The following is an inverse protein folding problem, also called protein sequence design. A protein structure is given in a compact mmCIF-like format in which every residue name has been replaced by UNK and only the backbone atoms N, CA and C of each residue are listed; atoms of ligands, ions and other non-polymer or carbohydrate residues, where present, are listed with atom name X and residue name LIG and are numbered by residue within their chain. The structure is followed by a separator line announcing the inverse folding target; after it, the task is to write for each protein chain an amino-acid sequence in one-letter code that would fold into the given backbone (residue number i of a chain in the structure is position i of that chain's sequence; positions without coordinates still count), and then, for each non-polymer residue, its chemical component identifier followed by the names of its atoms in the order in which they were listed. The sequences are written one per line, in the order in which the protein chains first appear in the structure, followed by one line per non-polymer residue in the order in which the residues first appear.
data_IF_115764005412
#
_entry.id   IF_115764005412
#
_cell.length_a   1.000
_cell.length_b   1.000
_cell.length_c   1.000
_cell.angle_alpha   90.00
_cell.angle_beta   90.00
_cell.angle_gamma   90.00
#
_symmetry.space_group_name_H-M   'P 1'
#
loop_
_entity.id
_entity.type
_entity.pdbx_description
1 polymer ?
#
# COMPACT_ATOMS: atom_id res chain seq x y z
N UNK A 1 -24.77 -11.39 6.58
CA UNK A 1 -23.06 -11.28 6.04
C UNK A 1 -22.54 -10.23 7.15
N UNK A 2 -21.17 -10.42 7.31
CA UNK A 2 -20.24 -9.92 7.96
C UNK A 2 -20.03 -8.56 7.75
N UNK A 3 -19.19 -7.85 7.92
CA UNK A 3 -19.08 -6.69 7.56
C UNK A 3 -17.28 -6.98 6.62
N UNK A 4 -16.75 -6.83 5.60
CA UNK A 4 -15.69 -6.95 5.37
C UNK A 4 -14.85 -6.23 5.76
N UNK A 5 -13.24 -6.89 5.80
CA UNK A 5 -12.42 -6.29 7.28
C UNK A 5 -11.10 -5.78 5.79
N UNK A 6 -10.80 -4.75 6.24
CA UNK A 6 -9.35 -4.34 5.61
C UNK A 6 -7.91 -4.28 6.72
N UNK A 7 -7.32 -4.74 6.34
CA UNK A 7 -5.65 -4.94 7.14
C UNK A 7 -5.43 -3.87 5.97
N UNK A 8 -4.59 -2.81 6.71
CA UNK A 8 -4.12 -1.77 6.61
C UNK A 8 -2.04 -1.77 6.90
N UNK A 9 -1.51 -2.17 6.89
CA UNK A 9 -0.02 -2.56 7.28
C UNK A 9 1.01 -1.21 6.83
N UNK A 10 0.74 -0.25 7.73
CA UNK A 10 1.63 1.00 7.66
C UNK A 10 0.82 2.02 7.08
N UNK A 11 1.13 3.10 8.42
CA UNK A 11 0.29 4.50 7.83
C UNK A 11 0.86 4.97 6.64
N UNK A 12 2.36 5.45 6.78
CA UNK A 12 3.39 5.77 6.22
C UNK A 12 2.68 7.37 5.85
N UNK A 13 3.16 7.76 7.36
CA UNK A 13 2.37 9.42 7.64
C UNK A 13 0.39 9.42 7.55
N UNK A 14 0.03 10.29 6.45
CA UNK A 14 -1.12 10.18 6.78
C UNK A 14 -1.91 9.72 5.49
N UNK A 15 -1.02 9.25 4.74
CA UNK A 15 -1.87 8.18 3.59
C UNK A 15 -2.50 6.83 4.29
N UNK A 16 -2.16 6.29 5.05
CA UNK A 16 -2.48 5.13 6.15
C UNK A 16 -4.16 5.24 6.95
N UNK A 17 -3.60 6.39 7.47
CA UNK A 17 -5.21 7.14 8.20
C UNK A 17 -6.14 7.41 6.79
N UNK A 18 -6.13 7.86 6.13
CA UNK A 18 -7.35 8.30 4.92
C UNK A 18 -7.35 7.11 4.58
N UNK A 19 -6.76 5.97 3.79
CA UNK A 19 -7.05 4.81 3.56
C UNK A 19 -7.89 3.74 4.68
N UNK A 20 -7.50 4.11 5.74
CA UNK A 20 -8.12 3.78 6.91
C UNK A 20 -9.72 4.02 7.26
N UNK A 21 -9.64 5.16 6.82
CA UNK A 21 -10.99 5.82 7.01
C UNK A 21 -12.28 5.92 5.56
N UNK A 22 -11.40 6.06 4.79
CA UNK A 22 -12.43 5.51 3.39
C UNK A 22 -12.68 4.00 3.58
N UNK A 23 -12.18 2.99 4.00
CA UNK A 23 -12.93 2.03 3.71
C UNK A 23 -13.70 1.84 5.23
N UNK A 24 -13.56 2.76 5.74
CA UNK A 24 -14.55 2.43 7.23
C UNK A 24 -15.55 3.15 6.74
N UNK A 25 -15.44 4.20 6.18
CA UNK A 25 -16.50 4.85 5.58
C UNK A 25 -17.38 4.37 4.54
N UNK A 26 -17.13 3.03 4.10
CA UNK A 26 -17.54 2.11 3.12
C UNK A 26 -18.24 0.79 4.00
N UNK A 27 -18.09 0.94 5.16
CA UNK A 27 -18.59 0.25 6.28
C UNK A 27 -17.45 -1.67 6.73
N UNK A 28 -16.71 -1.33 6.61
CA UNK A 28 -15.66 -2.05 6.70
C UNK A 28 -15.03 -1.91 8.36
N UNK A 29 -14.68 -3.69 8.75
CA UNK A 29 -13.70 -2.98 9.94
C UNK A 29 -12.91 -3.25 9.33
N UNK A 30 -11.67 -2.08 10.29
CA UNK A 30 -10.32 -2.03 9.86
C UNK A 30 -9.42 -2.12 10.95
N UNK A 31 -8.84 -3.02 10.56
CA UNK A 31 -7.10 -3.02 11.64
C UNK A 31 -6.04 -2.30 11.11
N UNK A 32 -5.53 -1.58 11.72
CA UNK A 32 -4.10 -0.73 11.24
C UNK A 32 -3.03 -1.29 11.78
N UNK A 33 -1.69 -1.81 11.38
CA UNK A 33 -0.64 -1.82 11.95
C UNK A 33 0.57 -0.69 11.64
N UNK A 34 1.18 -0.25 12.29
CA UNK A 34 2.55 0.47 12.31
C UNK A 34 3.51 -0.02 13.39
N UNK A 35 4.89 -0.03 13.02
CA UNK A 35 5.90 0.09 13.61
C UNK A 35 6.26 1.57 14.62
N UNK A 36 5.60 2.21 14.64
CA UNK A 36 5.69 3.69 15.35
C UNK A 36 4.04 3.91 16.23
N UNK A 37 4.29 3.96 17.46
CA UNK A 37 3.65 4.18 18.47
C UNK A 37 2.49 5.11 18.11
N UNK A 38 2.98 5.99 17.97
CA UNK A 38 2.94 7.54 17.95
C UNK A 38 1.68 7.73 16.59
N UNK A 39 1.92 6.79 15.24
CA UNK A 39 1.36 7.33 14.41
C UNK A 39 -0.30 6.34 14.71
N UNK A 40 -0.18 5.20 15.60
CA UNK A 40 -1.52 4.24 15.47
C UNK A 40 -2.01 4.89 16.83
N UNK A 41 -1.71 5.81 17.45
CA UNK A 41 -2.51 6.70 18.79
C UNK A 41 -3.61 7.68 17.49
N UNK A 42 -2.70 8.81 16.77
CA UNK A 42 -2.93 9.54 15.45
C UNK A 42 -4.14 8.63 14.50
N UNK A 43 -4.33 7.05 14.48
CA UNK A 43 -4.92 6.46 13.72
C UNK A 43 -6.14 6.41 14.68
N UNK A 44 -6.33 6.00 16.67
CA UNK A 44 -7.16 5.40 16.68
C UNK A 44 -7.61 7.05 17.33
N UNK A 45 -7.27 8.35 17.10
CA UNK A 45 -8.14 9.49 17.41
C UNK A 45 -9.12 9.88 15.80
N UNK A 46 -8.34 9.30 14.77
CA UNK A 46 -8.90 9.29 13.24
C UNK A 46 -10.09 8.67 13.08
N UNK A 47 -9.76 7.30 13.65
CA UNK A 47 -10.85 6.44 13.26
C UNK A 47 -12.02 6.26 14.17
N UNK A 48 -13.44 5.91 13.81
CA UNK A 48 -14.55 5.11 14.77
C UNK A 48 -14.32 3.75 15.56
N UNK A 49 -15.88 3.92 16.30
CA UNK A 49 -15.75 2.25 16.79
C UNK A 49 -15.50 1.36 16.08
N UNK A 50 -15.09 0.38 16.18
CA UNK A 50 -14.77 -0.78 15.34
C UNK A 50 -13.31 -0.64 15.18
N UNK A 51 -12.63 0.31 14.93
CA UNK A 51 -11.20 0.20 14.14
C UNK A 51 -9.97 -0.60 15.59
N UNK A 52 -9.55 -1.71 15.11
CA UNK A 52 -8.27 -1.94 15.58
C UNK A 52 -7.18 -1.88 15.20
N UNK A 53 -6.16 -1.57 16.19
CA UNK A 53 -4.39 -1.18 16.18
C UNK A 53 -3.74 -2.33 16.49
N UNK A 54 -2.74 -2.83 15.77
CA UNK A 54 -1.34 -3.60 16.33
C UNK A 54 0.06 -2.74 16.35
N UNK A 55 0.62 -2.84 17.03
CA UNK A 55 2.21 -2.12 17.32
C UNK A 55 2.83 -2.88 16.85
N UNK A 56 4.00 -2.85 16.16
CA UNK A 56 5.08 -4.25 15.52
C UNK A 56 5.61 -4.00 14.08
N UNK A 57 6.80 -4.68 14.20
CA UNK A 57 7.72 -4.73 12.84
C UNK A 57 6.68 -5.42 11.59
N UNK A 58 6.64 -4.69 10.73
CA UNK A 58 5.91 -5.01 9.37
C UNK A 58 7.21 -5.42 8.27
N UNK A 59 8.62 -5.69 8.57
CA UNK A 59 9.34 -6.18 7.91
C UNK A 59 9.80 -7.67 8.33
N UNK A 60 9.00 -8.08 9.31
CA UNK A 60 9.41 -9.53 9.65
C UNK A 60 8.44 -10.55 9.50
N UNK A 61 8.28 -11.89 9.17
CA UNK A 61 7.16 -13.05 9.31
C UNK A 61 6.69 -12.85 10.65
N UNK A 62 7.66 -13.12 11.50
CA UNK A 62 6.55 -13.20 13.11
C UNK A 62 5.94 -11.74 13.54
N UNK A 63 6.38 -10.13 13.16
CA UNK A 63 5.29 -9.31 12.93
C UNK A 63 3.97 -9.48 12.36
N UNK A 64 4.26 -9.58 11.12
CA UNK A 64 3.64 -9.39 9.90
C UNK A 64 2.14 -10.69 10.32
N UNK A 65 2.56 -12.01 10.63
CA UNK A 65 2.10 -13.14 11.67
C UNK A 65 1.16 -12.11 12.75
N UNK A 66 1.79 -12.03 13.76
CA UNK A 66 1.03 -10.83 14.67
C UNK A 66 -0.11 -9.94 14.21
N UNK A 67 0.29 -9.16 13.39
CA UNK A 67 -1.01 -8.12 13.03
C UNK A 67 -1.81 -8.84 12.24
N UNK A 68 -1.45 -9.95 11.37
CA UNK A 68 -2.63 -11.05 10.66
C UNK A 68 -3.75 -11.30 12.28
N UNK A 69 -3.02 -12.23 13.07
CA UNK A 69 -3.47 -12.96 14.41
C UNK A 69 -4.57 -11.21 14.91
N UNK A 70 -4.06 -10.64 15.34
CA UNK A 70 -4.65 -9.53 15.55
C UNK A 70 -5.56 -9.44 15.23
N UNK A 71 -5.98 -9.21 13.43
CA UNK A 71 -7.14 -8.86 12.73
C UNK A 71 -8.28 -10.27 13.24
N UNK A 72 -7.35 -11.27 12.56
CA UNK A 72 -8.31 -12.39 13.33
C UNK A 72 -9.33 -12.75 14.42
N UNK A 73 -8.61 -12.53 15.71
CA UNK A 73 -9.07 -11.92 16.97
C UNK A 73 -9.93 -10.98 16.77
N UNK A 74 -9.63 -10.00 16.05
CA UNK A 74 -11.07 -8.85 16.49
C UNK A 74 -12.37 -9.11 15.32
N UNK A 75 -11.48 -10.09 14.09
CA UNK A 75 -12.76 -9.70 13.11
C UNK A 75 -13.31 -11.06 12.30
N UNK A 76 -12.20 -11.99 12.62
CA UNK A 76 -12.37 -13.33 12.13
C UNK A 76 -11.74 -13.79 10.81
N UNK A 77 -11.76 -12.55 10.03
CA UNK A 77 -11.49 -12.94 8.39
C UNK A 77 -10.56 -11.63 8.07
N UNK A 78 -10.21 -11.60 6.98
CA UNK A 78 -9.14 -10.40 6.17
C UNK A 78 -10.19 -10.25 4.73
N UNK A 79 -10.15 -9.21 4.40
CA UNK A 79 -10.80 -9.38 2.83
C UNK A 79 -9.99 -8.38 1.98
N UNK A 80 -9.46 -7.07 2.60
CA UNK A 80 -8.69 -6.20 1.55
C UNK A 80 -7.11 -6.10 2.92
N UNK A 81 -6.22 -6.14 2.11
CA UNK A 81 -5.05 -5.96 2.33
C UNK A 81 -4.28 -4.60 2.04
N UNK A 82 -4.22 -3.86 2.51
CA UNK A 82 -3.46 -2.73 2.13
C UNK A 82 -2.09 -2.56 2.67
N UNK A 83 -0.71 -2.68 1.61
CA UNK A 83 0.43 -2.66 1.92
C UNK A 83 1.40 -0.90 1.92
N UNK A 84 1.57 -0.28 3.03
CA UNK A 84 2.36 1.05 2.59
C UNK A 84 3.49 0.50 3.01
N UNK A 85 4.37 0.06 2.53
CA UNK A 85 6.45 -0.23 2.88
C UNK A 85 6.98 0.90 3.25
N UNK A 86 7.75 1.03 4.24
CA UNK A 86 8.43 1.94 4.48
C UNK A 86 9.84 2.54 3.91
N UNK A 87 9.66 3.38 3.36
CA UNK A 87 11.11 3.52 2.34
C UNK A 87 11.62 4.71 3.23
N UNK A 88 13.00 4.41 3.24
CA UNK A 88 13.77 4.66 3.54
C UNK A 88 14.39 5.87 2.49
N UNK A 89 14.66 7.56 2.74
CA UNK A 89 15.29 8.44 2.23
C UNK A 89 16.12 8.17 1.70
N UNK A 90 16.46 8.83 0.48
CA UNK A 90 17.48 8.35 -1.03
C UNK A 90 19.05 8.77 -0.76
N UNK A 91 19.44 8.03 -1.18
CA UNK A 91 20.93 8.47 -1.22
C UNK A 91 21.54 8.58 -2.55
N UNK A 92 23.39 9.08 -2.74
CA UNK A 92 23.61 8.85 -4.16
C UNK A 92 24.22 7.44 -4.77
N UNK A 93 24.31 7.06 -5.44
CA UNK A 93 25.32 5.87 -5.56
C UNK A 93 26.56 5.67 -5.41
N UNK A 94 26.97 7.21 -5.22
CA UNK A 94 28.51 6.94 -5.10
C UNK A 94 28.40 7.58 -3.15
N UNK A 95 27.68 7.70 -2.98
CA UNK A 95 27.39 7.81 -1.01
C UNK A 95 27.15 7.13 -0.33
N UNK A 96 26.69 5.94 -1.05
CA UNK A 96 25.85 4.93 -0.22
C UNK A 96 26.31 3.78 0.60
N UNK A 97 26.17 3.69 2.00
CA UNK A 97 26.52 2.95 2.90
C UNK A 97 26.12 1.61 2.78
N UNK A 98 26.68 0.53 1.87
CA UNK A 98 26.31 -0.98 2.21
C UNK A 98 25.22 -1.30 3.14
N UNK A 99 25.59 -1.59 4.37
CA UNK A 99 24.77 -1.63 5.57
C UNK A 99 23.47 -0.89 5.84
N UNK A 100 23.23 0.23 5.28
CA UNK A 100 22.13 0.94 4.99
C UNK A 100 21.37 0.45 3.88
N UNK A 101 22.08 0.52 2.98
CA UNK A 101 21.18 0.07 1.49
C UNK A 101 20.61 -1.67 1.90
N UNK A 102 21.56 -2.13 2.31
CA UNK A 102 20.77 -3.65 2.90
C UNK A 102 19.70 -3.67 3.91
N UNK A 103 20.05 -2.64 4.88
CA UNK A 103 18.64 -2.61 5.56
C UNK A 103 17.44 -2.00 5.23
N UNK A 104 17.67 -1.02 4.05
CA UNK A 104 16.26 -0.72 3.42
C UNK A 104 15.83 -1.42 2.05
N UNK A 105 16.62 -2.87 1.91
CA UNK A 105 15.79 -3.39 0.83
C UNK A 105 15.44 -4.54 1.39
N UNK A 106 15.73 -5.03 2.59
CA UNK A 106 15.35 -5.70 3.96
C UNK A 106 14.07 -5.15 4.07
N UNK A 107 13.32 -3.92 4.71
CA UNK A 107 12.60 -3.50 4.98
C UNK A 107 11.56 -3.38 3.90
N UNK A 108 12.01 -2.62 2.27
CA UNK A 108 11.05 -2.65 1.35
C UNK A 108 10.90 -4.12 0.80
N UNK A 109 11.49 -4.54 -0.38
CA UNK A 109 11.58 -5.45 -0.83
C UNK A 109 10.90 -7.00 -0.37
N UNK A 110 11.86 -7.38 0.44
CA UNK A 110 11.82 -8.32 1.47
C UNK A 110 10.85 -8.35 2.42
N UNK A 111 10.60 -7.23 2.89
CA UNK A 111 9.20 -7.08 3.73
C UNK A 111 7.75 -6.72 3.11
N UNK A 112 7.70 -6.43 1.53
CA UNK A 112 6.66 -6.72 1.21
C UNK A 112 6.61 -8.10 0.61
N UNK A 113 7.68 -8.94 -0.17
CA UNK A 113 7.13 -10.36 -0.41
C UNK A 113 6.93 -11.34 0.73
N UNK A 114 7.43 -10.60 2.06
CA UNK A 114 6.65 -11.31 3.43
C UNK A 114 5.80 -11.22 3.38
N UNK A 115 5.27 -9.74 3.54
CA UNK A 115 3.89 -9.36 3.83
C UNK A 115 2.81 -9.70 2.62
N UNK A 116 3.06 -9.71 1.67
CA UNK A 116 2.22 -10.64 0.05
C UNK A 116 2.28 -12.00 0.65
N UNK A 117 3.04 -12.69 1.16
CA UNK A 117 2.93 -14.03 1.30
C UNK A 117 2.55 -14.78 2.41
N UNK A 118 2.70 -14.14 3.65
CA UNK A 118 1.63 -14.03 4.91
C UNK A 118 0.04 -13.78 4.88
N UNK A 119 0.08 -12.72 4.35
CA UNK A 119 -1.71 -11.97 3.60
C UNK A 119 -2.15 -13.43 2.83
N UNK A 120 -1.35 -13.93 1.35
CA UNK A 120 -1.89 -14.76 0.51
C UNK A 120 -2.12 -15.67 1.17
N UNK A 121 -1.26 -16.58 2.42
CA UNK A 121 -1.83 -17.33 2.98
C UNK A 121 -2.55 -17.66 3.65
N UNK A 122 -3.01 -16.91 4.45
CA UNK A 122 -4.23 -16.41 4.84
C UNK A 122 -5.43 -16.47 4.06
N UNK A 123 -5.33 -15.26 3.10
CA UNK A 123 -6.45 -15.53 2.12
C UNK A 123 -6.89 -16.82 1.27
N UNK A 124 -6.04 -17.62 1.59
CA UNK A 124 -6.29 -19.06 0.43
C UNK A 124 -6.82 -19.98 1.54
N UNK A 125 -7.13 -19.78 3.05
CA UNK A 125 -7.70 -20.41 3.99
C UNK A 125 -9.17 -20.10 3.91
N UNK A 126 -9.17 -19.18 3.67
CA UNK A 126 -10.73 -18.43 4.13
C UNK A 126 -11.56 -19.19 3.15
N UNK A 127 -12.69 -18.70 3.19
CA UNK A 127 -14.22 -19.32 2.60
C UNK A 127 -13.96 -17.88 1.47
N UNK A 128 -14.57 -18.21 0.18
CA UNK A 128 -14.68 -16.91 -0.95
C UNK A 128 -14.93 -15.73 -0.38
N UNK A 129 -15.14 -14.51 -0.97
CA UNK A 129 -16.28 -13.55 -0.44
C UNK A 129 -17.71 -13.75 -0.61
N UNK A 130 -18.49 -13.28 0.07
CA UNK A 130 -19.71 -13.33 -0.87
C UNK A 130 -19.81 -12.27 -1.63
N UNK A 131 -20.33 -12.66 -2.52
CA UNK A 131 -20.56 -12.12 -4.08
C UNK A 131 -22.00 -11.02 -4.15
N UNK A 132 -21.89 -10.12 -4.53
CA UNK A 132 -22.85 -9.23 -4.61
C UNK A 132 -22.54 -9.30 -6.17
N UNK A 133 -24.01 -9.21 -6.88
CA UNK A 133 -24.65 -8.82 -8.21
C UNK A 133 -24.94 -10.08 -9.03
N UNK A 134 -25.43 -9.78 -10.20
CA UNK A 134 -25.35 -10.78 -11.54
C UNK A 134 -23.67 -11.66 -11.28
N UNK A 135 -23.06 -11.61 -12.03
CA UNK A 135 -21.80 -11.79 -12.27
C UNK A 135 -21.13 -12.59 -11.17
N UNK A 136 -21.46 -13.68 -11.21
CA UNK A 136 -20.68 -14.58 -9.56
C UNK A 136 -19.02 -14.90 -9.96
N UNK A 137 -18.40 -13.98 -10.27
CA UNK A 137 -16.46 -14.29 -10.19
C UNK A 137 -16.17 -14.36 -8.91
N UNK A 138 -15.60 -15.81 -8.57
CA UNK A 138 -15.19 -15.92 -7.07
C UNK A 138 -14.06 -14.67 -6.53
N UNK A 139 -13.73 -14.28 -5.80
CA UNK A 139 -12.71 -13.51 -5.05
C UNK A 139 -13.08 -14.07 -3.98
N UNK A 140 -11.45 -14.25 -3.16
CA UNK A 140 -11.17 -14.25 -1.80
C UNK A 140 -10.50 -13.57 -1.14
N UNK A 141 -10.20 -11.89 -1.99
CA UNK A 141 -9.92 -10.76 -1.68
C UNK A 141 -8.48 -9.91 -2.68
N UNK A 142 -8.14 -9.06 -2.00
CA UNK A 142 -7.40 -8.08 -2.45
C UNK A 142 -5.93 -7.72 -1.74
N UNK A 143 -5.38 -7.31 -2.45
CA UNK A 143 -3.54 -7.16 -2.24
C UNK A 143 -3.28 -5.77 -3.03
N UNK A 144 -3.55 -4.62 -1.92
CA UNK A 144 -2.91 -3.24 -2.86
C UNK A 144 -1.74 -2.69 -2.66
N UNK A 145 -0.19 -2.60 -3.09
CA UNK A 145 1.14 -1.87 -2.67
C UNK A 145 0.38 -0.26 -2.93
N UNK A 146 1.00 0.62 -1.50
CA UNK A 146 0.22 1.81 -1.92
C UNK A 146 2.38 2.41 -2.33
N UNK A 147 2.58 2.91 -3.17
CA UNK A 147 4.24 3.44 -3.38
C UNK A 147 4.32 5.10 -4.09
N UNK A 148 5.45 5.01 -3.89
CA UNK A 148 5.86 6.49 -4.64
C UNK A 148 6.52 6.44 -5.90
N UNK A 149 6.24 7.92 -6.40
CA UNK A 149 7.16 7.67 -8.05
C UNK A 149 8.01 7.31 -8.30
N UNK A 150 9.00 7.24 -7.26
CA UNK A 150 10.18 6.28 -7.28
C UNK A 150 10.20 5.18 -7.84
N UNK A 151 8.84 4.14 -7.62
CA UNK A 151 8.60 2.71 -8.34
C UNK A 151 8.35 2.83 -9.21
N UNK A 152 8.36 4.14 -10.42
CA UNK A 152 8.45 3.90 -11.73
C UNK A 152 9.17 4.99 -12.80
N UNK A 153 9.98 5.89 -11.71
CA UNK A 153 10.56 6.61 -12.09
C UNK A 153 11.98 7.31 -11.52
N UNK A 154 12.86 6.65 -11.68
CA UNK A 154 14.16 7.45 -10.39
C UNK A 154 14.35 8.72 -10.68
N UNK A 155 14.95 9.24 -9.44
CA UNK A 155 15.49 10.65 -9.48
C UNK A 155 17.03 10.87 -9.14
N UNK A 156 17.85 11.71 -9.46
CA UNK A 156 19.09 11.69 -8.56
C UNK A 156 18.59 12.12 -7.01
N UNK A 157 19.87 11.39 -6.45
CA UNK A 157 19.80 11.66 -5.02
C UNK A 157 19.06 10.69 -4.14
N UNK A 158 17.95 9.21 -4.60
CA UNK A 158 17.36 9.03 -4.60
C UNK A 158 17.58 7.19 -4.86
N UNK A 159 18.82 6.94 -4.76
CA UNK A 159 19.24 5.68 -5.60
C UNK A 159 18.51 4.18 -4.79
N UNK A 160 19.04 4.32 -3.37
CA UNK A 160 18.07 3.16 -2.67
C UNK A 160 16.46 3.43 -2.27
N UNK A 161 16.43 4.44 -2.58
CA UNK A 161 14.62 4.45 -2.57
C UNK A 161 14.17 4.07 -3.94
N UNK A 162 14.72 4.34 -5.34
CA UNK A 162 14.74 4.06 -6.73
C UNK A 162 14.61 2.42 -6.46
N UNK A 163 15.34 2.02 -5.92
CA UNK A 163 16.01 0.46 -6.46
C UNK A 163 15.05 -0.57 -5.30
N UNK A 164 14.52 0.15 -4.29
CA UNK A 164 13.53 -0.48 -3.17
C UNK A 164 12.17 -0.80 -3.56
N UNK A 165 11.72 0.42 -4.44
CA UNK A 165 10.41 0.61 -4.33
C UNK A 165 10.57 0.05 -6.17
N UNK A 166 11.31 0.04 -7.11
CA UNK A 166 11.13 -0.85 -8.41
C UNK A 166 11.12 -2.38 -7.82
N UNK A 167 11.73 -2.28 -7.32
CA UNK A 167 11.50 -4.45 -6.28
C UNK A 167 10.66 -4.84 -5.95
N UNK A 168 9.70 -3.66 -4.99
CA UNK A 168 8.23 -4.06 -4.66
C UNK A 168 7.53 -4.12 -5.79
N UNK A 169 7.58 -3.19 -6.94
CA UNK A 169 6.65 -3.41 -7.85
C UNK A 169 6.73 -4.51 -8.41
N UNK A 170 8.14 -5.04 -8.98
CA UNK A 170 8.63 -6.81 -9.44
C UNK A 170 7.60 -7.51 -8.34
N UNK A 171 7.87 -7.56 -6.94
CA UNK A 171 6.77 -8.47 -6.16
C UNK A 171 5.70 -8.30 -6.89
N UNK A 172 5.07 -7.15 -6.62
CA UNK A 172 3.37 -7.24 -6.96
C UNK A 172 2.78 -7.95 -7.82
N UNK A 173 3.43 -7.57 -9.36
CA UNK A 173 3.66 -8.26 -10.40
C UNK A 173 3.43 -9.74 -10.56
N UNK A 174 4.47 -10.40 -9.82
CA UNK A 174 5.30 -11.64 -9.62
C UNK A 174 4.01 -12.52 -8.90
N UNK A 175 3.75 -12.01 -7.62
CA UNK A 175 2.31 -12.31 -6.76
C UNK A 175 1.35 -12.18 -7.32
N UNK A 176 0.87 -11.01 -8.39
CA UNK A 176 -0.79 -10.86 -8.89
C UNK A 176 -0.57 -12.34 -10.02
N UNK A 177 0.48 -12.76 -10.58
CA UNK A 177 0.51 -13.90 -11.67
C UNK A 177 0.30 -14.97 -10.95
N UNK A 178 1.43 -15.11 -9.97
CA UNK A 178 0.88 -16.79 -9.23
C UNK A 178 -0.27 -16.53 -8.43
N UNK A 179 -1.15 -15.37 -7.97
CA UNK A 179 -2.36 -15.88 -6.92
C UNK A 179 -3.54 -15.01 -7.99
N UNK A 180 -3.42 -15.41 -9.27
CA UNK A 180 -4.64 -14.89 -9.89
C UNK A 180 -5.75 -16.27 -10.27
N UNK A 181 -5.01 -17.27 -10.20
CA UNK A 181 -5.72 -18.77 -10.06
C UNK A 181 -6.81 -19.17 -8.96
N UNK A 182 -6.26 -18.20 -8.01
CA UNK A 182 -6.51 -18.46 -6.87
C UNK A 182 -7.71 -17.56 -6.51
N UNK A 183 -8.11 -16.60 -7.39
CA UNK A 183 -8.99 -15.86 -6.77
C UNK A 183 -8.67 -14.41 -6.23
N UNK A 184 -7.51 -14.59 -5.90
CA UNK A 184 -6.49 -13.14 -5.05
C UNK A 184 -6.13 -12.36 -6.17
N UNK A 185 -6.43 -10.69 -6.16
CA UNK A 185 -5.82 -9.73 -6.61
C UNK A 185 -4.76 -8.73 -6.21
N UNK A 186 -3.84 -8.37 -6.90
CA UNK A 186 -2.72 -8.37 -6.33
C UNK A 186 -2.52 -6.77 -7.21
N UNK A 187 -2.45 -5.62 -6.98
CA UNK A 187 -2.15 -4.62 -7.78
C UNK A 187 -1.72 -3.04 -6.89
N UNK A 188 -0.90 -2.15 -7.62
CA UNK A 188 -0.12 -1.44 -7.26
C UNK A 188 -1.06 0.31 -7.07
N UNK A 189 -0.86 1.04 -6.31
CA UNK A 189 -1.59 2.91 -6.34
C UNK A 189 -0.22 3.23 -6.09
N UNK A 190 0.19 4.31 -7.34
CA UNK A 190 1.73 4.72 -7.18
C UNK A 190 1.23 6.65 -7.17
N UNK A 191 1.86 7.17 -6.43
CA UNK A 191 1.37 8.39 -6.33
C UNK A 191 2.67 9.43 -6.19
N UNK A 192 2.57 10.82 -6.35
CA UNK A 192 3.60 11.96 -5.98
C UNK A 192 2.95 12.08 -4.81
N UNK A 193 3.24 11.72 -3.76
CA UNK A 193 2.80 12.18 -2.41
C UNK A 193 3.41 13.67 -2.12
N UNK A 194 3.09 14.40 -1.14
CA UNK A 194 3.62 15.35 -0.34
C UNK A 194 4.21 14.71 0.36
N UNK A 195 5.87 16.19 0.42
CA UNK A 195 7.41 15.76 1.30
C UNK A 195 7.21 17.10 1.48
N UNK A 196 7.61 16.88 2.87
CA UNK A 196 8.05 18.24 4.15
C UNK A 196 9.06 19.13 3.31
N UNK A 197 10.11 18.31 2.14
CA UNK A 197 11.22 18.51 1.63
C UNK A 197 10.95 19.38 0.18
N UNK A 198 9.98 18.62 -0.40
CA UNK A 198 9.63 19.26 -1.95
C UNK A 198 8.60 20.67 -1.36
N UNK A 199 9.19 22.06 -2.07
CA UNK A 199 8.37 22.91 -1.98
C UNK A 199 7.59 23.04 -2.89
N UNK A 200 6.08 23.76 -2.79
CA UNK A 200 5.18 23.75 -3.72
C UNK A 200 5.73 24.08 -5.36
N UNK A 201 6.61 25.05 -5.00
CA UNK A 201 7.69 25.76 -6.37
C UNK A 201 8.41 24.15 -7.50
N UNK A 202 8.29 23.36 -6.85
CA UNK A 202 9.13 21.66 -7.15
C UNK A 202 7.90 21.30 -8.12
N UNK A 203 6.82 21.16 -7.04
CA UNK A 203 5.56 20.63 -7.69
C UNK A 203 5.24 21.12 -8.60
N UNK A 204 5.24 22.33 -8.67
CA UNK A 204 4.62 23.29 -10.15
C UNK A 204 4.91 23.49 -11.25
N UNK A 205 6.59 22.78 -10.94
CA UNK A 205 7.38 22.68 -12.26
C UNK A 205 7.76 21.16 -12.82
N UNK A 206 6.73 20.65 -12.13
CA UNK A 206 7.24 19.12 -12.29
C UNK A 206 6.03 18.23 -12.72
N UNK A 207 4.56 19.07 -12.59
CA UNK A 207 3.91 18.00 -12.21
C UNK A 207 2.44 18.94 -13.19
N UNK A 208 1.87 18.54 -14.06
CA UNK A 208 1.01 19.53 -14.59
C UNK A 208 -0.18 20.20 -13.80
N UNK A 209 -0.59 18.81 -13.29
CA UNK A 209 -1.82 19.71 -12.43
C UNK A 209 -1.42 20.12 -11.04
N UNK A 210 -0.30 20.96 -10.94
CA UNK A 210 0.17 21.83 -10.01
C UNK A 210 0.66 21.81 -8.85
N UNK A 211 0.31 20.46 -8.13
CA UNK A 211 0.80 19.56 -6.76
C UNK A 211 0.99 18.59 -6.92
N UNK A 212 0.77 17.76 -5.70
CA UNK A 212 1.05 16.57 -5.47
C UNK A 212 -0.65 16.15 -5.22
N UNK A 213 -0.71 14.61 -5.24
CA UNK A 213 -1.71 13.99 -4.65
C UNK A 213 -1.78 13.85 -2.94
N UNK A 214 -3.34 14.34 -2.54
CA UNK A 214 -3.63 14.47 -1.52
C UNK A 214 -4.22 13.24 -0.72
N UNK A 215 -3.81 12.53 0.29
CA UNK A 215 -3.88 11.43 0.81
C UNK A 215 -5.20 10.78 0.67
N UNK A 216 -6.23 11.71 0.64
CA UNK A 216 -8.09 11.31 0.39
C UNK A 216 -7.84 10.99 -1.01
N UNK A 217 -7.27 11.01 -1.96
CA UNK A 217 -7.13 10.86 -3.22
C UNK A 217 -6.51 9.60 -3.64
N UNK A 218 -5.16 9.63 -3.31
CA UNK A 218 -4.76 8.11 -2.56
C UNK A 218 -5.39 7.09 -2.41
N UNK A 219 -6.48 7.31 -1.28
CA UNK A 219 -6.92 6.11 -0.73
C UNK A 219 -8.62 6.15 -1.52
N UNK A 220 -8.94 7.09 -2.07
CA UNK A 220 -10.24 6.80 -3.35
C UNK A 220 -9.67 5.97 -4.00
N UNK A 221 -8.37 6.22 -4.89
CA UNK A 221 -7.81 5.24 -6.09
C UNK A 221 -7.31 3.69 -4.93
N UNK A 222 -7.24 3.24 -4.02
CA UNK A 222 -6.76 2.28 -3.36
C UNK A 222 -8.05 1.50 -3.04
N UNK A 223 -9.46 2.16 -2.71
CA UNK A 223 -10.73 1.98 -2.75
C UNK A 223 -11.03 1.29 -3.85
N UNK A 224 -10.63 1.95 -5.05
CA UNK A 224 -11.19 1.88 -6.27
C UNK A 224 -10.91 0.40 -6.55
N UNK A 225 -9.27 0.17 -6.76
CA UNK A 225 -8.46 -0.76 -6.98
C UNK A 225 -8.90 -2.08 -6.34
N UNK A 226 -9.48 -1.91 -5.09
CA UNK A 226 -9.91 -2.89 -4.32
C UNK A 226 -11.50 -3.65 -4.57
N UNK A 227 -12.27 -2.67 -5.07
CA UNK A 227 -13.58 -2.98 -5.52
C UNK A 227 -13.93 -4.30 -6.76
N UNK A 228 -15.08 -4.17 -6.16
CA UNK A 228 -15.51 -5.29 -7.38
C UNK A 228 -15.56 -4.78 -8.54
N UNK A 229 -15.84 -3.11 -9.04
CA UNK A 229 -15.39 -2.56 -10.12
C UNK A 229 -14.20 -3.03 -10.68
N UNK A 230 -13.05 -3.09 -9.98
CA UNK A 230 -12.02 -3.18 -10.74
C UNK A 230 -11.75 -4.72 -10.68
N UNK A 231 -12.50 -5.33 -10.79
CA UNK A 231 -12.74 -7.20 -10.72
C UNK A 231 -11.47 -7.91 -11.51
N UNK A 232 -11.60 -7.16 -13.17
CA UNK A 232 -10.53 -7.88 -14.15
C UNK A 232 -8.84 -7.04 -14.03
N UNK A 233 -8.55 -6.06 -13.04
CA UNK A 233 -7.46 -5.61 -12.74
C UNK A 233 -6.47 -6.53 -11.47
N UNK A 234 -5.54 -7.40 -12.45
CA UNK A 234 -4.69 -7.66 -11.11
C UNK A 234 -3.37 -7.27 -12.10
N UNK A 235 -2.25 -7.73 -11.12
CA UNK A 235 -0.72 -7.00 -11.92
C UNK A 235 -0.28 -5.23 -12.09
N UNK A 236 -1.46 -4.53 -12.15
CA UNK A 236 -1.80 -3.20 -12.95
C UNK A 236 -1.34 -2.47 -11.19
N UNK A 237 -0.40 -1.09 -12.31
CA UNK A 237 -0.40 0.08 -11.39
C UNK A 237 -1.26 1.37 -11.65
N UNK A 238 -1.96 1.51 -10.89
CA UNK A 238 -2.61 2.70 -11.16
C UNK A 238 -1.67 4.03 -10.60
N UNK A 239 -1.18 4.72 -11.91
CA UNK A 239 -0.53 6.14 -11.27
C UNK A 239 -1.48 7.45 -11.17
N UNK A 240 -0.94 7.50 -10.03
CA UNK A 240 -1.45 9.26 -9.70
C UNK A 240 -0.51 10.37 -9.79
N UNK A 241 0.21 11.04 -10.96
CA UNK A 241 1.20 11.66 -10.71
C UNK A 241 0.72 12.96 -11.43
N UNK A 242 -0.48 13.37 -11.36
CA UNK A 242 -1.08 14.91 -12.19
C UNK A 242 -0.17 15.03 -13.61
N UNK A 243 -0.01 14.01 -14.26
CA UNK A 243 0.45 14.25 -15.72
C UNK A 243 1.78 13.68 -15.79
N UNK A 244 2.47 13.55 -14.85
CA UNK A 244 4.18 14.30 -15.14
C UNK A 244 4.47 13.05 -15.37
N UNK A 245 4.09 11.64 -15.94
CA UNK A 245 5.02 10.85 -16.73
C UNK A 245 4.44 11.20 -18.42
N UNK A 246 3.82 11.86 -18.25
CA UNK A 246 3.51 12.54 -19.65
C UNK A 246 3.84 13.37 -20.37
N UNK A 247 4.83 14.61 -19.35
CA UNK A 247 6.14 15.65 -19.60
C UNK A 247 7.36 14.81 -20.17
N UNK A 248 7.87 15.83 -21.18
CA UNK A 248 9.10 15.49 -21.94
C UNK A 248 9.94 15.99 -21.45
N UNK A 249 9.66 17.27 -20.28
CA UNK A 249 10.44 17.91 -19.65
C UNK A 249 10.40 18.86 -18.40
N UNK A 250 9.89 20.12 -18.45
CA UNK A 250 10.03 20.62 -17.14
C UNK A 250 8.66 21.42 -17.78
N UNK A 251 7.57 21.85 -16.51
CA UNK A 251 6.62 23.44 -17.27
C UNK A 251 7.23 24.67 -17.07
N UNK A 252 7.41 25.45 -17.78
CA UNK A 252 7.77 26.50 -18.35
C UNK A 252 7.65 27.89 -17.23
#
# INVERSE_FOLDING_TARGET
MGEPVTLVLGLGREVGNAVARTFQDEGHRILVADPLEERLESARDALEDGAATYHGELHSRLGLRNAITAALEAFGRIDNAVIIPEIEDGDQLLDFAQEKFEKALARSARGAALALRVIAERLLEQEDLPQAGVQRIPQKGTITFVLGYAAIASMPGRFTESVGQHAILGVMKAGALELAEHAIRVNAVIAIRPREERSESWTARRVPLGRAAKSDEIAEAVRYIASPQAAYLTGQSLVLDGGRSTLSGMLD
#
